data_IF_373851227899
#
_entry.id   IF_373851227899
#
_cell.length_a   1.000
_cell.length_b   1.000
_cell.length_c   1.000
_cell.angle_alpha   90.00
_cell.angle_beta   90.00
_cell.angle_gamma   90.00
#
_symmetry.space_group_name_H-M   'P 1'
#
loop_
_entity.id
_entity.type
_entity.pdbx_description
1 polymer ?
#
# COMPACT_ATOMS: atom_id res chain seq x y z
N UNK A 1 9.70 3.11 -6.70
CA UNK A 1 9.00 1.77 -6.30
C UNK A 1 8.28 1.22 -7.15
N UNK A 2 7.97 0.23 -7.23
CA UNK A 2 6.68 -0.39 -8.09
C UNK A 2 5.72 -0.97 -7.09
N UNK A 3 4.32 -0.40 -7.48
CA UNK A 3 3.36 -0.92 -6.19
C UNK A 3 2.21 -1.78 -7.20
N UNK A 4 1.56 -2.66 -6.91
CA UNK A 4 0.68 -3.52 -7.30
C UNK A 4 -0.55 -3.43 -6.78
N UNK A 5 -1.81 -2.67 -7.40
CA UNK A 5 -3.21 -2.61 -6.81
C UNK A 5 -3.93 -3.86 -7.22
N UNK A 6 -4.33 -4.74 -6.46
CA UNK A 6 -4.67 -5.59 -7.13
C UNK A 6 -6.42 -5.17 -7.55
N UNK A 7 -6.62 -5.72 -9.28
CA UNK A 7 -7.89 -5.47 -9.80
C UNK A 7 -7.11 -3.82 -10.23
N UNK A 8 -6.45 -3.06 -10.53
CA UNK A 8 -5.94 -1.43 -11.42
C UNK A 8 -5.09 -2.06 -11.85
N UNK A 9 -3.65 -2.45 -11.83
CA UNK A 9 -2.46 -2.58 -11.80
C UNK A 9 -1.34 -2.15 -11.21
N UNK A 10 -0.47 -1.82 -11.74
CA UNK A 10 1.03 -1.26 -11.31
C UNK A 10 1.42 -0.19 -11.68
N UNK A 11 1.56 0.55 -10.50
CA UNK A 11 2.15 2.05 -10.31
C UNK A 11 3.71 2.37 -9.79
N UNK A 12 4.10 3.18 -10.48
CA UNK A 12 5.63 3.44 -10.17
C UNK A 12 5.52 5.02 -9.31
N UNK A 13 5.49 4.24 -8.27
CA UNK A 13 6.14 5.69 -7.45
C UNK A 13 7.33 6.40 -7.00
N UNK A 14 7.96 7.65 -7.35
CA UNK A 14 9.06 8.01 -7.30
C UNK A 14 9.96 7.86 -5.62
N UNK A 15 10.77 8.42 -5.34
CA UNK A 15 11.46 8.62 -4.08
C UNK A 15 11.05 9.53 -3.24
N UNK A 16 10.42 10.79 -4.32
CA UNK A 16 9.78 11.74 -3.52
C UNK A 16 8.80 11.92 -2.82
N UNK A 17 7.90 10.75 -2.58
CA UNK A 17 6.84 10.84 -2.55
C UNK A 17 6.52 9.07 -1.39
N UNK A 18 7.22 8.56 -1.47
CA UNK A 18 7.82 7.09 -0.63
C UNK A 18 7.44 7.94 0.86
N UNK A 19 8.31 8.97 1.03
CA UNK A 19 8.25 9.36 2.37
C UNK A 19 6.42 9.72 2.95
N UNK A 20 5.75 10.33 1.99
CA UNK A 20 4.11 10.32 2.15
C UNK A 20 3.95 8.89 2.19
N UNK A 21 4.37 8.30 1.63
CA UNK A 21 3.85 6.74 1.49
C UNK A 21 3.70 6.10 3.02
N UNK A 22 5.01 6.52 3.18
CA UNK A 22 5.59 5.75 4.27
C UNK A 22 4.72 6.35 5.91
N UNK A 23 4.08 7.61 5.78
CA UNK A 23 3.60 8.19 6.64
C UNK A 23 1.94 7.51 6.62
N UNK A 24 1.72 7.32 5.76
CA UNK A 24 0.64 6.81 5.24
C UNK A 24 0.35 5.37 5.57
N UNK A 25 1.50 4.61 5.08
CA UNK A 25 1.50 3.13 6.04
C UNK A 25 1.57 2.89 7.37
N UNK A 26 2.04 3.71 8.02
CA UNK A 26 2.22 3.73 9.91
C UNK A 26 1.02 4.06 10.19
N UNK A 27 0.00 5.06 9.61
CA UNK A 27 -1.10 5.11 9.39
C UNK A 27 -2.26 3.83 10.02
N UNK A 28 -2.12 3.16 8.79
CA UNK A 28 -2.12 1.91 7.51
C UNK A 28 -2.35 1.15 9.38
N UNK A 29 -1.36 0.84 9.85
CA UNK A 29 -0.82 -0.52 10.60
C UNK A 29 -1.31 -0.19 11.83
N UNK A 30 -1.35 0.86 11.93
CA UNK A 30 -1.39 1.71 13.42
C UNK A 30 -3.51 1.38 13.58
N UNK A 31 -4.10 1.22 12.49
CA UNK A 31 -5.38 1.08 12.62
C UNK A 31 -5.89 -0.73 12.10
N UNK A 32 -4.90 -1.28 11.63
CA UNK A 32 -4.85 -2.48 11.41
C UNK A 32 -4.76 -3.20 13.10
N UNK A 33 -3.73 -2.60 13.38
CA UNK A 33 -3.29 -3.30 14.90
C UNK A 33 -4.60 -2.88 16.22
N UNK A 34 -4.63 -1.70 16.01
CA UNK A 34 -6.08 -1.28 16.79
C UNK A 34 -7.45 -1.79 16.60
N UNK A 35 -7.48 -3.00 15.05
CA UNK A 35 -8.65 -2.86 14.79
C UNK A 35 -9.71 -2.49 14.46
N UNK A 36 -9.80 -1.46 14.33
CA UNK A 36 -10.71 -0.20 14.38
C UNK A 36 -10.82 -0.25 12.47
N UNK A 37 -11.94 -0.98 12.10
CA UNK A 37 -12.13 -0.72 10.40
C UNK A 37 -12.58 0.54 9.77
N UNK A 38 -13.02 1.67 10.48
CA UNK A 38 -13.30 2.97 10.07
C UNK A 38 -11.97 3.50 10.14
N UNK A 39 -10.86 3.71 10.74
CA UNK A 39 -9.74 4.09 11.11
C UNK A 39 -8.84 3.47 10.05
N UNK A 40 -8.75 2.23 9.41
CA UNK A 40 -8.32 1.47 8.26
C UNK A 40 -8.96 1.71 7.28
N UNK A 41 -10.03 1.97 6.90
CA UNK A 41 -10.64 2.19 5.90
C UNK A 41 -10.39 3.70 5.05
N UNK A 42 -10.35 4.40 5.80
CA UNK A 42 -9.63 5.76 6.25
C UNK A 42 -8.27 5.77 5.71
N UNK A 43 -7.21 5.19 6.50
CA UNK A 43 -6.13 5.10 6.00
C UNK A 43 -5.56 3.99 4.63
N UNK A 44 -6.44 3.38 4.54
CA UNK A 44 -6.13 2.37 3.62
C UNK A 44 -6.33 3.39 1.99
N UNK A 45 -7.72 3.63 2.24
CA UNK A 45 -8.35 4.91 1.05
C UNK A 45 -7.43 5.92 0.58
N UNK A 46 -6.66 6.82 1.67
CA UNK A 46 -5.45 7.56 1.68
C UNK A 46 -4.75 7.08 1.22
N UNK A 47 -3.75 5.85 1.56
CA UNK A 47 -2.58 5.43 0.88
C UNK A 47 -2.64 4.93 -0.74
N UNK A 48 -3.72 3.87 -1.57
CA UNK A 48 -4.49 3.65 -2.31
C UNK A 48 -4.01 4.78 -3.16
N UNK A 49 -5.07 5.98 -2.70
CA UNK A 49 -5.45 7.42 -3.47
C UNK A 49 -3.84 8.41 -3.56
N UNK A 50 -3.26 8.28 -2.64
CA UNK A 50 -1.75 8.41 -2.61
C UNK A 50 -0.70 7.92 -3.76
N UNK A 51 -0.96 6.43 -3.79
CA UNK A 51 -0.27 5.37 -4.77
C UNK A 51 -0.69 6.21 -6.48
N UNK A 52 -1.84 6.19 -6.16
CA UNK A 52 -2.74 6.62 -8.04
C UNK A 52 -2.44 7.76 -8.21
N UNK A 53 -2.04 8.97 -7.42
CA UNK A 53 -2.38 10.62 -7.50
C UNK A 53 -0.89 10.39 -7.77
N UNK A 54 0.16 10.19 -6.97
CA UNK A 54 1.10 10.45 -7.03
C UNK A 54 2.17 9.15 -7.67
N UNK A 55 1.84 7.90 -7.83
CA UNK A 55 2.57 7.09 -8.60
C UNK A 55 1.45 7.09 -9.78
N UNK A 56 2.91 6.85 -11.28
CA UNK A 56 2.55 6.78 -12.57
C UNK A 56 2.22 5.23 -13.04
N UNK A 57 0.91 5.19 -13.70
CA UNK A 57 0.41 3.98 -13.97
C UNK A 57 1.08 2.96 -15.02
N UNK A 58 1.63 2.00 -14.52
CA UNK A 58 2.62 1.89 -15.60
C UNK A 58 2.01 -0.02 -16.37
N UNK A 59 2.00 0.71 -17.90
CA UNK A 59 1.40 -0.44 -18.96
C UNK A 59 1.59 -2.05 -18.48
N UNK A 60 0.42 -2.44 -18.65
CA UNK A 60 0.19 -3.39 -18.81
C UNK A 60 1.09 -4.72 -19.15
N UNK A 61 1.69 -4.89 -19.90
CA UNK A 61 2.36 -4.84 -20.83
C UNK A 61 3.80 -4.94 -20.22
N UNK A 62 4.08 -4.30 -19.31
CA UNK A 62 5.52 -3.91 -18.46
C UNK A 62 5.41 -4.77 -17.27
N UNK A 63 5.98 -6.11 -17.26
CA UNK A 63 5.91 -6.94 -16.27
C UNK A 63 6.98 -6.64 -15.50
N UNK A 64 7.01 -5.70 -15.05
CA UNK A 64 8.21 -5.24 -13.76
C UNK A 64 8.04 -6.20 -12.88
N UNK A 65 8.77 -6.13 -12.11
CA UNK A 65 8.76 -7.17 -10.94
C UNK A 65 8.01 -6.08 -9.30
N UNK A 66 7.14 -6.30 -8.87
CA UNK A 66 6.25 -5.39 -7.83
C UNK A 66 6.98 -5.57 -6.71
N UNK A 67 7.74 -4.65 -6.07
CA UNK A 67 8.09 -4.61 -4.99
C UNK A 67 7.11 -4.56 -3.99
N UNK A 68 5.92 -3.67 -3.97
CA UNK A 68 4.58 -4.07 -3.33
C UNK A 68 3.50 -5.05 -3.79
N UNK A 69 2.59 -5.51 -3.02
CA UNK A 69 1.50 -5.39 -3.42
C UNK A 69 -0.10 -5.16 -2.38
N UNK A 70 -0.58 -4.50 -2.63
CA UNK A 70 -2.11 -4.09 -2.22
C UNK A 70 -3.39 -4.39 -2.51
N UNK A 71 -4.21 -5.24 -1.65
CA UNK A 71 -5.24 -5.36 -2.17
C UNK A 71 -6.09 -4.51 -2.60
N UNK A 72 -7.32 -4.90 -3.46
CA UNK A 72 -8.46 -3.71 -3.50
C UNK A 72 -8.86 -3.55 -2.66
N UNK A 73 -9.34 -2.12 -2.69
CA UNK A 73 -9.90 -1.29 -1.70
C UNK A 73 -11.07 -1.70 -1.24
N UNK A 74 -12.15 -2.30 -1.60
CA UNK A 74 -12.65 -4.03 -1.34
C UNK A 74 -12.48 -4.73 -0.46
N UNK A 75 -11.16 -5.14 -0.34
CA UNK A 75 -10.65 -5.93 0.90
C UNK A 75 -10.48 -5.77 2.46
N UNK A 76 -11.10 -6.03 3.13
CA UNK A 76 -11.35 -6.45 4.42
C UNK A 76 -10.15 -5.87 5.23
N UNK A 77 -10.00 -5.21 6.16
CA UNK A 77 -9.74 -5.13 7.55
C UNK A 77 -8.16 -6.55 7.59
N UNK A 78 -9.29 -7.43 7.79
CA UNK A 78 -8.05 -9.04 7.82
C UNK A 78 -7.44 -9.33 6.69
N UNK A 79 -8.32 -9.19 5.19
CA UNK A 79 -7.34 -9.75 4.18
C UNK A 79 -6.29 -8.42 4.05
N UNK A 80 -6.16 -7.25 4.24
CA UNK A 80 -5.23 -6.62 4.25
C UNK A 80 -4.27 -7.13 5.61
N UNK A 81 -4.58 -7.15 6.78
CA UNK A 81 -3.69 -7.49 7.56
C UNK A 81 -3.28 -8.59 7.58
N UNK A 82 -3.45 -9.43 6.67
CA UNK A 82 -2.91 -10.92 6.56
C UNK A 82 -1.63 -10.43 5.61
N UNK A 83 -2.18 -9.52 4.84
CA UNK A 83 -1.15 -9.31 3.53
C UNK A 83 -0.01 -8.38 4.32
N UNK A 84 -0.32 -7.83 5.15
CA UNK A 84 0.73 -6.71 5.80
C UNK A 84 1.54 -7.60 6.84
N UNK A 85 1.01 -8.60 7.49
CA UNK A 85 1.62 -9.41 8.59
C UNK A 85 2.37 -10.26 8.05
N UNK A 86 2.17 -10.71 6.43
CA UNK A 86 3.02 -11.89 6.08
C UNK A 86 4.39 -11.55 5.40
N UNK A 87 4.81 -10.25 4.99
CA UNK A 87 5.60 -9.86 5.14
C UNK A 87 6.67 -8.97 6.02
N UNK A 88 6.12 -9.21 7.17
CA UNK A 88 6.46 -9.17 8.63
C UNK A 88 7.49 -7.77 9.10
N UNK A 89 7.14 -6.72 8.56
CA UNK A 89 7.90 -5.27 8.23
C UNK A 89 6.80 -4.02 7.94
N UNK A 90 5.82 -4.06 7.45
CA UNK A 90 4.87 -3.33 7.33
C UNK A 90 4.71 -2.97 5.82
N UNK A 91 3.68 -2.73 4.84
CA UNK A 91 3.62 -2.55 3.62
C UNK A 91 4.44 -1.78 2.51
N UNK A 92 5.29 -1.19 3.41
CA UNK A 92 6.51 -1.15 2.20
C UNK A 92 8.40 -1.54 2.82
N UNK A 93 8.19 -2.07 1.80
CA UNK A 93 9.47 -3.32 2.47
C UNK A 93 10.86 -1.80 1.95
N UNK A 94 11.71 -1.74 3.06
CA UNK A 94 12.54 -1.62 3.45
C UNK A 94 13.33 0.31 4.41
N UNK A 95 13.13 0.07 5.39
CA UNK A 95 13.51 1.06 5.73
C UNK A 95 13.98 0.31 7.74
N UNK A 96 15.19 0.52 7.71
CA UNK A 96 15.86 -0.18 9.29
C UNK A 96 15.10 0.81 10.24
N UNK A 97 14.93 0.19 11.32
CA UNK A 97 14.78 1.15 12.78
C UNK A 97 15.80 1.83 13.17
#
# INVERSE_FOLDING_TARGET
MIMRVMGEGQFEVGEDHLNLLNQLDADLVTAVESGDEELFRQAYGKLLGAVKQYGTPVPLDSLEPSELILPSADATIEEVRELLMADGEGVIPGFPE
#
